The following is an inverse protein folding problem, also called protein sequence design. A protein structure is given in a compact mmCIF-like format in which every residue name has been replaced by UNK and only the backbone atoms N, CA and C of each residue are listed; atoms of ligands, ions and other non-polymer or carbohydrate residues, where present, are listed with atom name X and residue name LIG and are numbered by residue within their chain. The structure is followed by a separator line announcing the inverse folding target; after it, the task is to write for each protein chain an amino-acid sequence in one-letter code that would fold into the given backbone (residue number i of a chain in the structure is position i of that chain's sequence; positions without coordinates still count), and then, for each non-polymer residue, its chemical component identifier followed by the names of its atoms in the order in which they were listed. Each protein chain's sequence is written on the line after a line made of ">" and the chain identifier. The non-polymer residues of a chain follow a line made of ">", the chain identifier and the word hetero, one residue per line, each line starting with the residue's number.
data_IF_834995945996
#
_entry.id   IF_834995945996
#
_cell.length_a   1.000
_cell.length_b   1.000
_cell.length_c   1.000
_cell.angle_alpha   90.00
_cell.angle_beta   90.00
_cell.angle_gamma   90.00
#
_symmetry.space_group_name_H-M   'P 1'
#
loop_
_entity.id
_entity.type
_entity.pdbx_description
1 polymer ?
#
# COMPACT_ATOMS: atom_id res chain seq x y z
N UNK A 1 0.16 27.04 -2.06
CA UNK A 1 -0.29 25.85 -2.90
C UNK A 1 -1.18 24.80 -2.31
N UNK A 2 -0.29 23.89 -0.86
CA UNK A 2 -1.17 23.14 -0.21
C UNK A 2 -2.61 23.29 0.57
N UNK A 3 -2.85 24.51 0.61
CA UNK A 3 -4.34 24.82 1.52
C UNK A 3 -4.92 24.81 0.28
N UNK A 4 -4.76 25.28 -0.86
CA UNK A 4 -5.77 25.40 -1.64
C UNK A 4 -6.19 23.91 -2.18
N UNK A 5 -5.06 23.09 -2.31
CA UNK A 5 -5.14 21.85 -2.83
C UNK A 5 -6.14 21.21 -1.82
N UNK A 6 -6.00 21.34 -0.85
CA UNK A 6 -6.58 20.92 0.57
C UNK A 6 -8.23 20.48 0.69
N UNK A 7 -8.57 22.48 0.27
CA UNK A 7 -9.64 22.62 0.29
C UNK A 7 -10.68 22.08 -0.90
N UNK A 8 -9.88 21.60 -1.91
CA UNK A 8 -10.63 20.92 -3.25
C UNK A 8 -10.34 19.54 -2.94
N UNK A 9 -9.74 18.33 -2.56
CA UNK A 9 -9.31 17.60 -2.42
C UNK A 9 -10.54 16.68 -2.72
N UNK A 10 -11.54 16.89 -2.82
CA UNK A 10 -12.85 16.03 -2.83
C UNK A 10 -13.42 16.18 -3.89
N UNK A 11 -12.42 17.51 -4.99
CA UNK A 11 -13.06 17.53 -6.47
C UNK A 11 -12.53 16.39 -7.37
N UNK A 12 -13.08 16.18 -8.09
CA UNK A 12 -12.77 14.93 -9.41
C UNK A 12 -12.44 15.59 -10.74
N UNK A 13 -12.23 17.07 -10.66
CA UNK A 13 -12.17 17.43 -11.95
C UNK A 13 -10.89 17.52 -12.14
N UNK A 14 -10.34 17.22 -13.31
CA UNK A 14 -9.06 16.91 -14.15
C UNK A 14 -8.33 18.09 -14.16
N UNK A 15 -8.86 19.32 -13.50
CA UNK A 15 -8.15 20.69 -13.49
C UNK A 15 -7.42 20.64 -12.02
N UNK A 16 -7.92 19.92 -11.25
CA UNK A 16 -7.62 19.43 -9.76
C UNK A 16 -6.74 18.71 -9.83
N UNK A 17 -7.02 16.94 -10.61
CA UNK A 17 -5.86 15.80 -10.28
C UNK A 17 -4.65 16.37 -11.33
N UNK A 18 -5.28 17.72 -11.90
CA UNK A 18 -3.34 18.06 -12.78
C UNK A 18 -2.62 18.76 -11.54
N UNK A 19 -3.68 19.63 -10.83
CA UNK A 19 -2.79 20.56 -9.63
C UNK A 19 -2.23 19.27 -8.55
N UNK A 20 -2.70 18.16 -8.10
CA UNK A 20 -2.40 17.13 -7.71
C UNK A 20 -1.50 16.52 -7.85
N UNK A 21 -1.19 16.28 -9.22
CA UNK A 21 0.04 15.48 -9.87
C UNK A 21 1.30 17.22 -10.09
N UNK A 22 0.74 17.68 -10.33
CA UNK A 22 2.02 18.68 -10.18
C UNK A 22 2.52 18.90 -8.98
N UNK A 23 1.79 19.19 -7.83
CA UNK A 23 2.24 19.04 -6.71
C UNK A 23 3.10 17.98 -5.78
N UNK A 24 2.41 16.96 -6.10
CA UNK A 24 3.20 15.47 -6.01
C UNK A 24 4.56 15.27 -6.65
N UNK A 25 5.01 15.82 -7.68
CA UNK A 25 6.46 16.32 -8.66
C UNK A 25 7.14 16.75 -8.20
N UNK A 26 6.18 18.27 -7.83
CA UNK A 26 7.19 19.16 -7.27
C UNK A 26 7.50 18.83 -5.72
N UNK A 27 6.77 18.19 -4.60
CA UNK A 27 7.05 17.56 -3.92
C UNK A 27 8.10 16.19 -3.73
N UNK A 28 8.38 16.06 -5.14
CA UNK A 28 9.15 14.68 -5.18
C UNK A 28 10.64 15.97 -5.10
N UNK A 29 11.14 16.71 -5.83
CA UNK A 29 11.85 18.14 -6.11
C UNK A 29 11.95 18.89 -4.71
N UNK A 30 10.90 18.97 -3.81
CA UNK A 30 11.36 20.06 -2.65
C UNK A 30 12.78 20.12 -1.80
N UNK A 31 13.17 18.78 -1.75
CA UNK A 31 14.24 18.85 -0.74
C UNK A 31 15.47 19.12 -1.78
N UNK A 32 15.57 19.59 -3.21
CA UNK A 32 16.61 19.89 -3.96
C UNK A 32 16.79 21.28 -3.39
N UNK A 33 16.22 22.09 -2.58
CA UNK A 33 16.57 23.08 -2.05
C UNK A 33 16.92 23.40 -0.33
N UNK A 34 18.01 22.33 -0.53
CA UNK A 34 19.18 22.67 0.59
C UNK A 34 20.03 24.09 0.13
N UNK A 35 19.53 24.87 0.94
CA UNK A 35 20.67 26.60 0.40
C UNK A 35 21.14 26.08 -0.73
N UNK A 36 21.57 27.23 -1.35
CA UNK A 36 22.06 27.09 -2.67
C UNK A 36 23.58 27.28 -2.57
N UNK A 37 23.86 27.33 -1.47
CA UNK A 37 25.67 27.13 -1.09
C UNK A 37 25.54 26.48 0.04
N UNK A 38 24.81 25.47 0.31
CA UNK A 38 24.88 24.08 1.26
C UNK A 38 26.25 23.04 0.98
N UNK A 39 26.37 22.94 -0.29
CA UNK A 39 27.10 21.98 -0.85
C UNK A 39 28.47 22.52 -0.30
N UNK A 40 28.68 23.86 -0.57
CA UNK A 40 29.76 24.58 0.11
C UNK A 40 30.24 25.30 1.47
N UNK A 41 28.80 25.14 2.53
CA UNK A 41 29.04 25.25 3.75
C UNK A 41 29.44 24.47 4.56
N UNK A 42 28.88 23.06 3.93
CA UNK A 42 29.13 21.69 4.77
C UNK A 42 30.44 21.23 4.60
N UNK A 43 31.20 21.39 5.64
CA UNK A 43 32.76 20.83 5.73
C UNK A 43 32.89 19.48 5.50
N UNK A 44 32.13 18.69 6.50
CA UNK A 44 32.12 17.05 6.67
C UNK A 44 31.85 16.73 4.81
N UNK A 45 32.32 15.55 4.93
CA UNK A 45 32.60 15.03 3.42
C UNK A 45 30.91 14.05 3.27
N UNK A 46 30.56 13.59 4.60
CA UNK A 46 29.44 12.52 5.14
C UNK A 46 28.30 13.38 4.42
N UNK A 47 28.43 14.61 5.19
CA UNK A 47 27.12 15.49 4.79
C UNK A 47 26.79 16.21 3.41
N UNK A 48 27.44 15.92 3.13
CA UNK A 48 27.83 16.40 1.62
C UNK A 48 27.17 14.90 0.50
N UNK A 49 27.82 14.50 0.93
CA UNK A 49 27.42 12.78 0.16
C UNK A 49 26.12 12.41 0.47
N UNK A 50 25.75 12.65 1.99
CA UNK A 50 24.06 12.57 2.39
C UNK A 50 23.51 13.26 1.51
N UNK A 51 23.26 14.77 1.38
CA UNK A 51 22.42 15.99 0.46
C UNK A 51 22.80 15.06 -1.02
N UNK A 52 23.56 14.84 -1.35
CA UNK A 52 23.87 14.64 -3.01
C UNK A 52 22.71 13.16 -3.12
N UNK A 53 22.85 12.16 -2.24
CA UNK A 53 21.92 11.31 -2.37
C UNK A 53 20.75 11.28 -1.89
N UNK A 54 20.05 12.30 -1.43
CA UNK A 54 19.01 13.47 -0.92
C UNK A 54 18.43 13.66 -2.65
N UNK A 55 19.08 14.28 -3.59
CA UNK A 55 19.03 14.99 -4.39
C UNK A 55 18.78 13.81 -6.25
N UNK A 56 19.37 12.60 -5.52
CA UNK A 56 18.94 11.39 -6.37
C UNK A 56 17.65 10.95 -6.94
N UNK A 57 17.18 11.37 -8.20
CA UNK A 57 15.56 10.66 -8.39
C UNK A 57 15.67 9.58 -8.04
N UNK A 58 14.56 9.01 -7.10
CA UNK A 58 14.11 7.66 -6.33
C UNK A 58 14.42 7.96 -5.04
N UNK A 59 15.63 8.67 -4.31
CA UNK A 59 15.26 8.92 -2.75
C UNK A 59 15.92 7.69 -2.30
N UNK A 60 17.34 7.60 -2.41
CA UNK A 60 17.77 6.27 -2.05
C UNK A 60 17.89 6.11 -0.44
N UNK A 61 17.90 7.60 0.33
CA UNK A 61 17.45 7.72 1.82
C UNK A 61 15.87 8.05 2.27
N UNK A 62 14.67 7.89 1.38
CA UNK A 62 13.82 7.89 2.14
C UNK A 62 13.26 6.98 3.45
N UNK A 63 13.79 7.36 4.56
CA UNK A 63 12.98 6.27 5.27
C UNK A 63 11.43 7.05 5.18
N UNK A 64 10.73 6.12 4.59
CA UNK A 64 9.04 6.69 4.81
C UNK A 64 8.88 6.32 5.79
N UNK A 65 8.50 6.82 6.89
CA UNK A 65 7.71 5.79 8.20
C UNK A 65 6.67 5.82 8.09
N UNK A 66 6.61 4.18 7.93
CA UNK A 66 5.83 2.72 7.89
C UNK A 66 5.10 3.35 8.86
N UNK A 67 3.92 4.04 8.97
CA UNK A 67 2.96 4.41 9.60
C UNK A 67 2.40 3.00 10.67
N UNK A 68 2.99 2.18 11.85
CA UNK A 68 3.11 1.09 12.65
C UNK A 68 1.77 0.70 12.84
N UNK A 69 0.65 1.94 13.08
CA UNK A 69 -0.71 1.52 13.12
C UNK A 69 -1.65 1.17 11.93
N UNK A 70 -1.53 1.79 10.89
CA UNK A 70 -2.01 2.02 9.57
C UNK A 70 -1.24 0.24 9.23
N UNK A 71 0.34 -0.29 8.98
CA UNK A 71 0.76 -1.77 8.94
C UNK A 71 0.16 -2.76 9.81
N UNK A 72 -0.13 -2.56 10.98
CA UNK A 72 -0.45 -3.32 11.74
C UNK A 72 -2.16 -4.15 11.42
N UNK A 73 -2.99 -2.57 11.20
CA UNK A 73 -4.56 -2.92 10.49
C UNK A 73 -4.11 -3.43 9.38
N UNK A 74 -3.67 -2.85 8.51
CA UNK A 74 -4.06 -4.03 7.11
C UNK A 74 -3.47 -5.50 7.39
N UNK A 75 -2.74 -5.89 8.19
CA UNK A 75 -1.78 -7.14 7.99
C UNK A 75 -2.92 -8.33 9.13
N UNK A 76 -3.63 -7.63 10.11
CA UNK A 76 -4.85 -8.15 10.37
C UNK A 76 -6.03 -8.46 9.68
N UNK A 77 -6.21 -7.31 9.06
CA UNK A 77 -7.43 -6.93 8.18
C UNK A 77 -7.07 -8.48 7.01
N UNK A 78 -6.29 -9.10 6.50
CA UNK A 78 -5.20 -9.76 5.51
C UNK A 78 -5.27 -11.19 6.47
N UNK A 79 -4.98 -11.37 7.11
CA UNK A 79 -5.05 -13.06 8.32
C UNK A 79 -6.41 -13.06 8.28
N UNK A 80 -7.46 -11.94 8.67
CA UNK A 80 -9.02 -12.32 8.78
C UNK A 80 -9.59 -13.05 7.81
N UNK A 81 -8.98 -12.24 6.39
CA UNK A 81 -9.40 -12.20 5.33
C UNK A 81 -9.00 -13.80 4.95
N UNK A 82 -7.78 -14.00 4.79
CA UNK A 82 -7.14 -15.44 4.88
C UNK A 82 -7.78 -16.44 5.95
N UNK A 83 -7.92 -17.08 6.93
CA UNK A 83 -8.55 -17.56 7.68
C UNK A 83 -10.03 -17.88 7.10
N UNK A 84 -10.71 -17.16 6.90
CA UNK A 84 -12.22 -16.69 6.46
C UNK A 84 -12.15 -17.60 5.04
N UNK A 85 -11.51 -17.17 4.00
CA UNK A 85 -11.58 -18.02 2.75
C UNK A 85 -10.78 -19.87 3.09
N UNK A 86 -10.13 -19.80 4.24
CA UNK A 86 -9.85 -21.57 4.61
C UNK A 86 -10.80 -22.23 4.84
N UNK A 87 -11.64 -21.82 6.18
CA UNK A 87 -13.08 -22.22 6.63
C UNK A 87 -13.88 -22.42 5.30
N UNK A 88 -14.00 -21.12 4.91
CA UNK A 88 -15.39 -21.25 3.24
C UNK A 88 -14.88 -22.52 2.58
N UNK A 89 -13.21 -23.02 2.24
CA UNK A 89 -13.26 -23.68 1.53
C UNK A 89 -13.13 -25.32 2.07
N UNK A 90 -12.76 -25.18 3.50
CA UNK A 90 -12.80 -26.62 4.44
C UNK A 90 -14.20 -26.90 4.58
N UNK A 91 -15.17 -25.88 4.71
CA UNK A 91 -16.70 -26.19 4.75
C UNK A 91 -17.54 -26.91 3.50
N UNK A 92 -16.80 -26.04 2.48
CA UNK A 92 -17.54 -25.85 1.17
C UNK A 92 -16.63 -27.76 0.60
N UNK A 93 -15.45 -28.31 0.98
CA UNK A 93 -15.14 -29.70 0.85
C UNK A 93 -16.06 -30.71 1.43
N UNK A 94 -16.24 -30.27 2.76
CA UNK A 94 -16.66 -30.83 3.82
C UNK A 94 -17.90 -31.25 3.41
N UNK A 95 -19.15 -30.39 2.99
CA UNK A 95 -20.19 -30.97 2.29
C UNK A 95 -20.68 -31.54 1.12
N UNK A 96 -19.23 -31.90 0.18
CA UNK A 96 -19.10 -32.59 -1.06
C UNK A 96 -19.28 -34.07 -0.81
N UNK A 97 -18.50 -34.23 0.45
CA UNK A 97 -18.45 -35.49 1.06
C UNK A 97 -19.63 -36.25 1.14
N UNK A 98 -20.29 -35.26 2.15
CA UNK A 98 -21.55 -35.73 2.73
C UNK A 98 -22.57 -36.08 1.21
N UNK A 99 -22.62 -35.50 0.45
CA UNK A 99 -23.39 -35.96 -0.79
C UNK A 99 -23.34 -37.27 -1.49
N UNK A 100 -22.26 -37.73 -1.25
CA UNK A 100 -22.04 -38.62 -2.45
C UNK A 100 -22.14 -40.12 -1.57
N UNK A 101 -22.03 -39.58 -0.37
CA UNK A 101 -22.38 -40.89 0.76
C UNK A 101 -23.99 -40.67 1.08
N UNK A 102 -24.68 -40.13 0.78
CA UNK A 102 -26.35 -41.10 0.71
C UNK A 102 -27.22 -41.66 0.09
N UNK A 103 -26.33 -41.69 -1.37
CA UNK A 103 -26.94 -42.41 -2.43
C UNK A 103 -26.77 -43.88 -2.09
N UNK A 104 -25.91 -44.94 -1.13
CA UNK A 104 -26.40 -46.12 -1.32
C UNK A 104 -26.98 -46.67 -0.21
N UNK A 105 -28.31 -46.86 -0.78
CA UNK A 105 -29.02 -47.94 0.41
C UNK A 105 -30.95 -47.81 -0.23
N UNK A 106 -30.87 -48.41 -1.78
CA UNK A 106 -32.01 -48.60 -1.68
C UNK A 106 -31.73 -49.49 -2.97
N UNK A 107 -32.73 -50.55 -3.32
CA UNK A 107 -32.70 -52.15 -4.32
C UNK A 107 -32.09 -52.60 -4.15
N UNK A 108 -31.99 -53.92 -3.41
CA UNK A 108 -32.34 -55.30 -4.45
C UNK A 108 -33.85 -55.88 -4.12
N UNK A 109 -34.48 -55.71 -5.24
CA UNK A 109 -35.79 -56.24 -5.25
C UNK A 109 -35.77 -58.39 -5.56
N UNK A 110 -36.93 -58.80 -5.25
CA UNK A 110 -37.67 -59.74 -5.40
C UNK A 110 -36.72 -61.27 -6.24
N UNK A 111 -37.43 -61.94 -5.09
CA UNK A 111 -38.03 -63.29 -6.48
C UNK A 111 -38.81 -64.31 -5.26
#
# INVERSE_FOLDING_TARGET
>A
MWKGLKKNCTRTTDTQRKKEETFCDELEDLFDVAHPKAMQLLTIKEDRAFLAAQREKGRRGVMAGVDKKIACSIKRREESKSKQSLQQNQASSALEYDELGSSSETESQSS
#
